data_IF_364005715240
#
_entry.id   IF_364005715240
#
_cell.length_a   1.000
_cell.length_b   1.000
_cell.length_c   1.000
_cell.angle_alpha   90.00
_cell.angle_beta   90.00
_cell.angle_gamma   90.00
#
_symmetry.space_group_name_H-M   'P 1'
#
loop_
_entity.id
_entity.type
_entity.pdbx_description
1 polymer ?
#
# COMPACT_ATOMS: atom_id res chain seq x y z
N UNK A 1 21.92 -20.01 -8.29
CA UNK A 1 21.86 -19.62 -7.28
C UNK A 1 22.74 -20.59 -5.91
N UNK A 2 23.47 -20.43 -5.23
CA UNK A 2 23.61 -20.73 -3.64
C UNK A 2 22.36 -20.56 -3.13
N UNK A 3 21.93 -21.35 -1.86
CA UNK A 3 20.66 -21.31 -0.88
C UNK A 3 20.62 -20.37 -0.04
N UNK A 4 21.84 -19.57 0.38
CA UNK A 4 22.26 -18.73 0.95
C UNK A 4 21.58 -17.87 0.44
N UNK A 5 21.77 -17.47 -1.05
CA UNK A 5 21.95 -15.91 -1.71
C UNK A 5 20.31 -15.61 -1.70
N UNK A 6 19.56 -16.90 -1.40
CA UNK A 6 17.99 -16.29 -2.01
C UNK A 6 17.94 -16.33 -0.82
N UNK A 7 17.86 -17.14 0.72
CA UNK A 7 17.76 -16.55 1.89
C UNK A 7 17.70 -14.98 2.04
N UNK A 8 18.29 -14.75 1.49
CA UNK A 8 19.13 -13.54 1.58
C UNK A 8 18.35 -12.49 0.86
N UNK A 9 17.85 -12.47 -0.44
CA UNK A 9 16.85 -11.56 -1.12
C UNK A 9 15.64 -12.38 -0.20
N UNK A 10 14.54 -13.48 -0.02
CA UNK A 10 13.37 -13.21 0.66
C UNK A 10 13.48 -11.90 1.71
N UNK A 11 14.67 -11.89 2.27
CA UNK A 11 14.61 -10.93 3.26
C UNK A 11 14.53 -9.74 2.95
N UNK A 12 15.15 -9.26 2.01
CA UNK A 12 15.29 -7.87 1.54
C UNK A 12 14.03 -7.91 0.84
N UNK A 13 13.17 -8.55 0.00
CA UNK A 13 12.24 -8.45 -0.08
C UNK A 13 10.95 -8.52 0.83
N UNK A 14 11.17 -8.97 2.11
CA UNK A 14 10.08 -8.65 2.87
C UNK A 14 10.66 -7.73 3.71
N UNK A 15 11.39 -6.84 4.13
CA UNK A 15 11.81 -5.78 4.87
C UNK A 15 10.94 -4.53 3.66
N UNK A 16 11.24 -4.40 2.29
CA UNK A 16 10.16 -3.77 0.96
C UNK A 16 9.14 -3.74 1.01
N UNK A 17 8.59 -5.17 1.58
CA UNK A 17 7.13 -5.24 1.75
C UNK A 17 6.43 -4.71 2.86
N UNK A 18 7.32 -4.84 3.95
CA UNK A 18 6.54 -4.02 5.05
C UNK A 18 6.88 -2.65 4.92
N UNK A 19 7.96 -2.20 4.32
CA UNK A 19 7.80 -0.85 3.96
C UNK A 19 6.90 0.19 3.26
N UNK A 20 6.78 -0.59 2.24
CA UNK A 20 5.57 -0.45 1.19
C UNK A 20 4.35 -0.41 1.76
N UNK A 21 4.07 -1.26 2.60
CA UNK A 21 3.05 -1.68 3.67
C UNK A 21 2.74 -0.38 4.64
N UNK A 22 3.73 0.11 5.23
CA UNK A 22 3.76 1.70 6.13
C UNK A 22 3.65 2.75 5.25
N UNK A 23 4.11 2.81 3.86
CA UNK A 23 3.91 3.79 3.42
C UNK A 23 2.56 4.18 2.46
N UNK A 24 1.89 2.93 2.02
CA UNK A 24 0.48 3.19 1.89
C UNK A 24 -0.61 3.43 3.30
N UNK A 25 0.20 2.77 4.37
CA UNK A 25 -1.28 3.26 5.96
C UNK A 25 -0.64 5.02 5.91
N UNK A 26 0.64 5.43 5.50
CA UNK A 26 0.70 6.71 5.85
C UNK A 26 -0.16 7.81 4.40
N UNK A 27 0.19 7.47 3.48
CA UNK A 27 -0.57 8.19 2.50
C UNK A 27 -2.30 7.68 2.67
N UNK A 28 -2.54 6.70 2.76
CA UNK A 28 -4.27 6.89 3.43
C UNK A 28 -4.53 7.78 4.37
N UNK A 29 -3.75 7.50 5.40
CA UNK A 29 -4.07 9.01 6.53
C UNK A 29 -3.94 10.72 5.85
N UNK A 30 -3.02 10.51 5.18
CA UNK A 30 -2.82 11.77 4.33
C UNK A 30 -4.13 12.27 3.51
N UNK A 31 -4.43 11.31 3.01
CA UNK A 31 -5.43 11.06 1.71
C UNK A 31 -7.02 11.98 2.19
N UNK A 32 -6.93 10.83 3.93
CA UNK A 32 -8.43 11.06 4.32
C UNK A 32 -7.98 12.17 5.04
N UNK A 33 -7.01 12.94 5.71
CA UNK A 33 -7.17 14.52 6.51
C UNK A 33 -7.29 15.42 5.54
N UNK A 34 -6.80 15.15 4.16
CA UNK A 34 -6.94 15.96 3.13
C UNK A 34 -8.49 16.52 2.88
N UNK A 35 -8.85 14.62 2.84
CA UNK A 35 -10.48 14.78 2.16
C UNK A 35 -11.23 15.32 3.19
N UNK A 36 -10.78 14.99 4.51
CA UNK A 36 -11.82 16.40 5.61
C UNK A 36 -11.92 17.45 5.77
N UNK A 37 -10.55 17.88 5.36
CA UNK A 37 -10.16 19.41 5.11
C UNK A 37 -10.98 20.46 4.13
N UNK A 38 -11.50 19.17 3.31
CA UNK A 38 -11.99 19.72 1.91
C UNK A 38 -13.56 20.51 1.48
N UNK A 39 -13.39 21.59 1.20
CA UNK A 39 -15.09 21.92 1.29
C UNK A 39 -16.07 21.56 0.09
N UNK A 40 -15.93 19.95 0.34
CA UNK A 40 -16.37 19.13 -0.42
C UNK A 40 -17.99 19.01 0.64
N UNK A 41 -19.07 18.44 -0.08
CA UNK A 41 -20.17 17.92 0.17
C UNK A 41 -20.15 16.55 0.85
N UNK A 42 -20.83 16.07 2.06
CA UNK A 42 -20.32 14.33 2.71
C UNK A 42 -20.65 13.65 1.64
N UNK A 43 -21.54 13.82 0.43
CA UNK A 43 -21.63 12.36 -1.08
C UNK A 43 -20.48 12.55 -1.42
N UNK A 44 -19.73 13.52 -1.51
CA UNK A 44 -18.39 13.83 -2.46
C UNK A 44 -17.28 13.36 -1.64
N UNK A 45 -16.73 13.59 -0.13
CA UNK A 45 -15.89 13.21 0.62
C UNK A 45 -16.25 11.36 0.90
N UNK A 46 -17.18 11.10 1.04
CA UNK A 46 -17.40 9.43 0.87
C UNK A 46 -16.83 8.79 -0.39
N UNK A 47 -17.14 9.38 -1.71
CA UNK A 47 -17.31 8.78 -3.10
C UNK A 47 -15.57 9.62 -2.86
N UNK A 48 -14.86 10.33 -2.90
CA UNK A 48 -13.43 9.83 -2.55
C UNK A 48 -12.93 9.23 -1.59
N UNK A 49 -13.11 8.85 -0.36
CA UNK A 49 -12.62 8.13 0.59
C UNK A 49 -13.01 6.38 -0.06
N UNK A 50 -13.93 6.26 -0.51
CA UNK A 50 -14.36 5.23 -1.19
C UNK A 50 -13.24 4.24 -2.31
N UNK A 51 -12.69 5.67 -3.17
CA UNK A 51 -11.91 5.61 -4.39
C UNK A 51 -9.97 5.24 -3.93
N UNK A 52 -9.97 6.55 -2.82
CA UNK A 52 -8.65 6.01 -1.98
C UNK A 52 -8.46 4.45 -1.59
N UNK A 53 -10.19 4.43 -0.68
CA UNK A 53 -9.63 2.74 -0.28
C UNK A 53 -9.40 1.76 -1.35
N UNK A 54 -10.03 1.93 -2.65
CA UNK A 54 -10.23 0.94 -3.86
C UNK A 54 -8.69 0.86 -3.91
N UNK A 55 -7.99 2.25 -4.76
CA UNK A 55 -6.72 2.82 -5.26
C UNK A 55 -5.84 1.54 -3.68
N UNK A 56 -5.95 1.73 -2.75
CA UNK A 56 -4.59 1.35 -1.70
C UNK A 56 -4.86 0.06 -1.82
N UNK A 57 -6.45 -0.66 -2.13
CA UNK A 57 -6.55 -2.43 -1.73
C UNK A 57 -5.71 -2.61 -3.25
N UNK A 58 -5.86 -2.51 -4.02
CA UNK A 58 -5.26 -2.64 -5.19
C UNK A 58 -3.71 -2.36 -5.14
N UNK A 59 -3.09 -1.51 -4.83
CA UNK A 59 -1.81 -1.56 -4.31
C UNK A 59 -1.37 -2.52 -3.53
N UNK A 60 -1.87 -2.37 -2.72
CA UNK A 60 -1.53 -3.14 -1.53
C UNK A 60 -1.61 -5.14 -1.77
N UNK A 61 -2.41 -5.28 -2.59
CA UNK A 61 -2.38 -7.13 -3.60
C UNK A 61 -1.23 -7.10 -4.29
N UNK A 62 -1.22 -6.14 -5.08
CA UNK A 62 -0.22 -5.74 -6.54
C UNK A 62 1.26 -6.13 -5.33
N UNK A 63 1.92 -5.46 -4.40
CA UNK A 63 2.61 -5.89 -3.67
C UNK A 63 2.76 -7.10 -2.99
N UNK A 64 1.82 -7.30 -3.05
CA UNK A 64 1.90 -8.78 -1.83
C UNK A 64 2.25 -9.80 -3.41
N UNK A 65 1.37 -10.10 -4.61
CA UNK A 65 2.04 -10.70 -5.57
C UNK A 65 3.25 -10.57 -6.58
N UNK A 66 3.66 -9.09 -5.91
CA UNK A 66 5.14 -9.17 -6.47
C UNK A 66 6.35 -9.58 -5.23
N UNK A 67 5.48 -9.85 -4.07
CA UNK A 67 6.48 -10.72 -3.53
C UNK A 67 6.15 -12.27 -3.58
N UNK A 68 5.04 -12.59 -3.84
CA UNK A 68 4.61 -14.09 -4.24
C UNK A 68 5.34 -14.93 -5.19
N UNK A 69 5.71 -13.37 -6.15
CA UNK A 69 6.15 -13.86 -7.65
C UNK A 69 7.87 -14.01 -7.15
N UNK A 70 8.41 -13.69 -6.52
CA UNK A 70 10.05 -13.62 -6.29
C UNK A 70 10.34 -14.36 -5.01
N UNK A 71 9.36 -15.23 -4.18
CA UNK A 71 9.69 -16.38 -3.66
C UNK A 71 9.75 -17.76 -4.63
#
# INVERSE_FOLDING_TARGET
MTEERRKEFVKIAKKELEEAKISLRNIRHKANSAIKNDDLSEDEKRSKEKSVQKILDEFTKKAEEIFSSKE
#
